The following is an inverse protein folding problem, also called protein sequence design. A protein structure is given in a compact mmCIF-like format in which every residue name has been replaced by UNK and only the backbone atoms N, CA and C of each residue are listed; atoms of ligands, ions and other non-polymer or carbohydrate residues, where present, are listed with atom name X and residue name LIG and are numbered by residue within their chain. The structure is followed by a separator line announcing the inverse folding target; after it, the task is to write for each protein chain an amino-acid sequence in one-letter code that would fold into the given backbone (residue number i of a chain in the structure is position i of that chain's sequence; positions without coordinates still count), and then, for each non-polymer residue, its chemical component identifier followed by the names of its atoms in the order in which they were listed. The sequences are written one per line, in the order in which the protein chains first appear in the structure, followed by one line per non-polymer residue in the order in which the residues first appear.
data_IF_598534631676
#
_entry.id   IF_598534631676
#
_cell.length_a   1.000
_cell.length_b   1.000
_cell.length_c   1.000
_cell.angle_alpha   90.00
_cell.angle_beta   90.00
_cell.angle_gamma   90.00
#
_symmetry.space_group_name_H-M   'P 1'
#
loop_
_entity.id
_entity.type
_entity.pdbx_description
1 polymer ?
#
# COMPACT_ATOMS: atom_id res chain seq x y z
N UNK A 1 -12.83 -4.23 -26.53
CA UNK A 1 -13.37 -3.07 -25.86
C UNK A 1 -12.39 -2.99 -25.20
N UNK A 2 -11.80 -1.68 -24.99
CA UNK A 2 -10.15 -0.95 -24.24
C UNK A 2 -10.89 -1.33 -23.03
N UNK A 3 -10.11 -1.85 -22.50
CA UNK A 3 -9.88 -2.26 -21.10
C UNK A 3 -9.73 -0.94 -20.27
N UNK A 4 -10.62 -0.56 -19.26
CA UNK A 4 -9.89 0.92 -18.04
C UNK A 4 -10.09 0.06 -16.87
N UNK A 5 -9.02 0.51 -16.21
CA UNK A 5 -8.90 0.30 -14.74
C UNK A 5 -8.51 1.32 -14.31
N UNK A 6 -9.60 1.47 -13.42
CA UNK A 6 -9.59 3.00 -11.87
C UNK A 6 -8.84 2.95 -10.93
N UNK A 7 -8.10 3.06 -10.23
CA UNK A 7 -7.69 2.95 -8.93
C UNK A 7 -7.44 4.84 -8.12
N UNK A 8 -8.25 4.32 -6.82
CA UNK A 8 -8.39 5.66 -6.01
C UNK A 8 -7.97 5.50 -4.69
N UNK A 9 -6.11 5.92 -4.87
CA UNK A 9 -5.56 5.81 -3.31
C UNK A 9 -6.31 6.92 -2.49
N UNK A 10 -7.12 6.64 -1.02
CA UNK A 10 -7.51 7.33 -0.70
C UNK A 10 -6.87 7.88 0.75
N UNK A 11 -5.82 8.29 0.83
CA UNK A 11 -5.22 8.53 2.02
C UNK A 11 -5.58 10.03 3.09
N UNK A 12 -4.43 10.24 4.41
CA UNK A 12 -4.65 11.35 5.01
C UNK A 12 -4.28 12.79 5.18
N UNK A 13 -3.74 12.86 3.72
CA UNK A 13 -3.18 14.13 3.62
C UNK A 13 -3.53 14.44 1.68
N UNK A 14 -3.68 12.90 1.05
CA UNK A 14 -4.39 13.30 -0.77
C UNK A 14 -4.80 12.31 -0.93
N UNK A 15 -5.99 12.73 -1.71
CA UNK A 15 -6.64 11.27 -2.04
C UNK A 15 -5.99 11.37 -3.60
N UNK A 16 -5.41 10.45 -4.54
CA UNK A 16 -5.04 10.28 -5.75
C UNK A 16 -5.79 8.89 -6.74
N UNK A 17 -6.33 9.72 -7.84
CA UNK A 17 -7.22 8.65 -8.96
C UNK A 17 -5.91 8.27 -9.81
N UNK A 18 -5.94 7.36 -10.49
CA UNK A 18 -5.02 6.88 -11.61
C UNK A 18 -5.71 5.75 -12.68
N UNK A 19 -6.14 6.53 -13.79
CA UNK A 19 -6.55 5.68 -14.84
C UNK A 19 -5.97 5.40 -15.66
N UNK A 20 -6.28 3.86 -15.70
CA UNK A 20 -5.51 2.86 -16.94
C UNK A 20 -5.89 2.86 -18.27
N UNK A 21 -5.43 2.47 -19.33
CA UNK A 21 -5.69 1.85 -20.37
C UNK A 21 -5.07 0.57 -20.65
N UNK A 22 -5.59 -0.54 -20.60
CA UNK A 22 -4.97 -1.96 -20.63
C UNK A 22 -5.00 -2.32 -22.17
N UNK A 23 -3.89 -2.69 -22.83
CA UNK A 23 -3.15 -2.81 -23.64
C UNK A 23 -4.07 -4.62 -23.77
N UNK A 24 -3.86 -5.10 -25.28
CA UNK A 24 -3.90 -6.64 -25.76
C UNK A 24 -3.24 -7.64 -24.85
N UNK A 25 -1.78 -6.89 -24.81
CA UNK A 25 -0.79 -7.75 -24.26
C UNK A 25 -0.83 -7.71 -22.70
N UNK A 26 -2.18 -6.78 -22.01
CA UNK A 26 -2.19 -6.85 -20.08
C UNK A 26 -1.34 -5.85 -19.79
N UNK A 27 -0.83 -4.76 -19.94
CA UNK A 27 -0.02 -3.82 -20.03
C UNK A 27 -0.92 -2.74 -19.68
N UNK A 28 -0.34 -2.31 -18.74
CA UNK A 28 -1.56 -0.77 -17.73
C UNK A 28 -0.51 0.48 -18.88
N UNK A 29 -1.56 1.06 -19.08
CA UNK A 29 -0.89 2.46 -19.45
C UNK A 29 -1.70 3.69 -19.01
N UNK A 30 -1.03 3.89 -18.21
CA UNK A 30 -2.12 5.67 -17.25
C UNK A 30 -2.36 6.78 -18.58
N UNK A 31 -3.26 6.87 -18.31
CA UNK A 31 -3.76 7.75 -19.53
C UNK A 31 -4.32 9.11 -18.68
N UNK A 32 -4.54 9.06 -17.39
CA UNK A 32 -5.12 9.87 -16.49
C UNK A 32 -4.71 9.84 -15.14
N UNK A 33 -4.46 10.94 -14.52
CA UNK A 33 -3.74 11.06 -13.11
C UNK A 33 -4.32 12.29 -12.20
N UNK A 34 -4.48 12.18 -11.11
CA UNK A 34 -4.52 13.60 -10.30
C UNK A 34 -4.86 13.62 -8.75
N UNK A 35 -4.07 14.04 -7.88
CA UNK A 35 -4.10 14.33 -6.93
C UNK A 35 -4.66 15.58 -6.27
N UNK A 36 -5.65 15.33 -5.31
CA UNK A 36 -6.70 16.62 -4.52
C UNK A 36 -5.79 16.40 -2.67
N UNK A 37 -6.13 17.54 -2.10
CA UNK A 37 -5.26 17.25 -0.79
C UNK A 37 -7.04 16.34 -0.12
N UNK A 38 -6.57 15.93 0.71
CA UNK A 38 -7.81 15.32 1.51
C UNK A 38 -8.46 15.88 2.71
N UNK A 39 -9.26 15.94 2.48
CA UNK A 39 -10.32 16.82 3.80
C UNK A 39 -11.71 15.51 4.36
N UNK A 40 -11.74 15.86 5.77
CA UNK A 40 -12.47 14.57 6.06
C UNK A 40 -12.15 13.39 6.15
N UNK A 41 -10.29 13.43 6.18
CA UNK A 41 -9.88 11.60 6.34
C UNK A 41 -9.14 12.25 7.20
N UNK A 42 -8.93 11.24 8.26
CA UNK A 42 -7.64 11.49 9.43
C UNK A 42 -7.21 10.10 9.85
N UNK A 43 -5.98 9.56 9.70
CA UNK A 43 -5.34 8.68 10.31
C UNK A 43 -6.26 7.27 9.31
N UNK A 44 -5.84 7.67 7.99
CA UNK A 44 -6.79 6.82 7.39
C UNK A 44 -7.95 6.28 7.24
N UNK A 45 -8.37 7.24 8.35
CA UNK A 45 -10.39 6.51 8.61
C UNK A 45 -10.91 7.89 8.12
N UNK A 46 -12.28 7.60 7.68
CA UNK A 46 -13.38 9.26 6.89
C UNK A 46 -13.73 9.25 8.36
N UNK A 47 -13.27 10.69 8.84
CA UNK A 47 -13.97 11.50 10.18
C UNK A 47 -14.89 12.50 9.66
N UNK A 48 -15.39 12.51 8.17
CA UNK A 48 -16.44 13.43 8.15
C UNK A 48 -16.57 12.91 6.62
N UNK A 49 -17.52 12.99 5.67
CA UNK A 49 -18.12 12.15 4.78
C UNK A 49 -18.26 13.26 3.63
N UNK A 50 -18.99 14.60 3.64
CA UNK A 50 -19.33 15.19 2.71
C UNK A 50 -17.90 15.93 2.33
N UNK A 51 -17.07 16.11 3.37
CA UNK A 51 -15.54 16.70 3.07
C UNK A 51 -15.44 15.28 2.69
N UNK A 52 -14.47 14.14 2.24
CA UNK A 52 -14.07 12.84 2.02
C UNK A 52 -14.80 12.90 0.69
N UNK A 53 -15.61 12.81 0.28
CA UNK A 53 -16.97 12.79 -1.29
C UNK A 53 -16.28 13.96 -1.77
N UNK A 54 -16.49 14.50 -1.29
CA UNK A 54 -15.39 16.11 -2.17
C UNK A 54 -14.39 16.10 -2.73
N UNK A 55 -13.22 15.63 -1.60
CA UNK A 55 -12.08 15.39 -1.89
C UNK A 55 -11.79 14.07 -3.10
N UNK A 56 -12.63 13.15 -2.69
CA UNK A 56 -12.96 11.97 -4.04
C UNK A 56 -12.97 12.50 -4.79
N UNK A 57 -14.43 13.17 -5.40
CA UNK A 57 -14.74 13.31 -6.75
C UNK A 57 -13.78 14.35 -7.42
N UNK A 58 -13.30 15.25 -6.29
CA UNK A 58 -12.70 16.75 -7.62
C UNK A 58 -11.33 15.71 -7.58
N UNK A 59 -10.75 14.31 -7.42
CA UNK A 59 -9.48 13.70 -7.30
C UNK A 59 -9.86 13.05 -9.01
N UNK A 60 -11.56 12.19 -8.77
CA UNK A 60 -11.63 11.69 -9.60
C UNK A 60 -11.80 12.84 -10.79
N UNK A 61 -12.79 13.80 -11.13
CA UNK A 61 -12.94 14.91 -12.19
C UNK A 61 -11.78 15.61 -12.89
N UNK A 62 -10.50 15.43 -11.97
CA UNK A 62 -9.23 15.94 -12.55
C UNK A 62 -8.46 14.77 -13.11
N UNK A 63 -8.43 13.51 -12.92
CA UNK A 63 -8.14 12.21 -13.73
C UNK A 63 -8.88 12.30 -14.87
N UNK A 64 -10.36 12.10 -14.55
CA UNK A 64 -10.95 12.09 -15.81
C UNK A 64 -10.70 13.27 -16.85
N UNK A 65 -10.63 14.24 -16.77
CA UNK A 65 -10.56 15.47 -17.81
C UNK A 65 -9.68 15.17 -18.30
N UNK A 66 -8.10 14.87 -17.57
CA UNK A 66 -6.89 13.96 -18.05
C UNK A 66 -6.64 12.87 -19.38
N UNK A 67 -8.00 12.23 -18.94
CA UNK A 67 -8.04 10.93 -20.16
C UNK A 67 -8.81 11.17 -20.86
N UNK A 68 -9.46 12.25 -20.87
CA UNK A 68 -10.61 12.64 -21.69
C UNK A 68 -11.85 11.82 -21.91
N UNK A 69 -11.74 10.89 -20.55
CA UNK A 69 -13.44 10.41 -20.53
C UNK A 69 -13.72 9.81 -19.41
N UNK A 70 -14.77 9.36 -19.12
CA UNK A 70 -15.68 9.34 -17.84
C UNK A 70 -15.40 7.49 -17.46
N UNK A 71 -15.51 7.30 -15.97
CA UNK A 71 -15.39 6.13 -15.08
C UNK A 71 -16.41 6.02 -15.02
N UNK A 72 -16.69 4.44 -14.71
CA UNK A 72 -18.05 3.46 -14.10
C UNK A 72 -17.85 3.02 -12.64
N UNK A 73 -16.82 2.61 -12.85
CA UNK A 73 -15.95 1.89 -11.67
C UNK A 73 -14.57 1.83 -10.71
N UNK A 74 -14.61 1.33 -10.03
CA UNK A 74 -13.01 1.84 -9.46
C UNK A 74 -12.50 0.98 -8.50
N UNK A 75 -11.52 0.52 -8.23
CA UNK A 75 -10.77 -0.14 -7.13
C UNK A 75 -10.31 0.90 -5.91
N UNK A 76 -10.24 1.09 -4.86
CA UNK A 76 -9.95 1.70 -3.48
C UNK A 76 -9.24 1.39 -2.68
N UNK A 77 -8.29 2.35 -2.15
CA UNK A 77 -7.54 1.41 -0.98
C UNK A 77 -8.32 1.82 0.48
N UNK A 78 -8.21 0.84 1.09
CA UNK A 78 -8.94 0.94 2.65
C UNK A 78 -7.51 1.14 3.56
N UNK A 79 -7.32 2.32 4.38
CA UNK A 79 -6.34 2.11 5.77
C UNK A 79 -6.86 2.16 6.78
N UNK A 80 -5.69 2.20 7.90
CA UNK A 80 -6.64 3.13 9.47
C UNK A 80 -5.98 1.97 10.70
N UNK A 81 -6.23 2.32 11.39
CA UNK A 81 -5.48 1.82 12.37
C UNK A 81 -5.72 0.42 13.23
N UNK A 82 -7.32 0.16 12.49
CA UNK A 82 -8.01 -1.42 12.88
C UNK A 82 -8.04 -2.34 11.69
N UNK A 83 -6.94 -1.99 11.35
CA UNK A 83 -6.70 -3.25 9.96
C UNK A 83 -6.02 -3.87 10.72
N UNK A 84 -6.63 -5.64 10.97
CA UNK A 84 -6.02 -6.59 11.83
C UNK A 84 -6.03 -7.68 10.46
N UNK A 85 -4.83 -8.79 11.23
CA UNK A 85 -4.66 -9.66 9.91
C UNK A 85 -4.35 -10.86 11.01
N UNK A 86 -5.25 -12.52 10.00
CA UNK A 86 -4.71 -13.49 10.99
C UNK A 86 -4.60 -14.37 9.96
N UNK A 87 -3.71 -15.29 10.15
CA UNK A 87 -3.40 -16.42 9.78
C UNK A 87 -4.22 -17.58 9.99
N UNK A 88 -4.86 -18.34 9.35
CA UNK A 88 -6.21 -19.62 9.16
C UNK A 88 -6.09 -20.34 8.04
N UNK A 89 -6.55 -21.92 8.59
CA UNK A 89 -6.46 -22.98 7.77
C UNK A 89 -7.62 -23.32 7.52
N UNK A 90 -8.35 -23.43 6.21
CA UNK A 90 -9.71 -24.07 6.09
C UNK A 90 -8.79 -25.67 5.92
N UNK A 91 -9.86 -26.73 5.54
CA UNK A 91 -9.41 -28.15 5.73
C UNK A 91 -10.66 -28.58 5.05
N UNK A 92 -10.61 -29.64 4.23
CA UNK A 92 -12.00 -30.13 3.41
C UNK A 92 -11.30 -31.47 3.03
N UNK A 93 -12.10 -32.63 3.37
CA UNK A 93 -11.79 -33.64 2.69
C UNK A 93 -12.76 -34.01 1.28
N UNK A 94 -11.60 -35.06 0.74
CA UNK A 94 -11.74 -34.85 -1.13
C UNK A 94 -12.76 -35.80 -1.12
N UNK A 95 -13.42 -36.09 -2.01
CA UNK A 95 -14.64 -37.41 -2.50
C UNK A 95 -14.51 -38.11 -3.86
N UNK A 96 -13.72 -37.07 -4.54
CA UNK A 96 -13.15 -37.67 -5.47
C UNK A 96 -11.98 -37.92 -5.90
N UNK A 97 -11.45 -38.57 -6.91
CA UNK A 97 -10.25 -38.84 -7.18
C UNK A 97 -8.67 -37.87 -7.41
N UNK A 98 -9.59 -36.48 -8.07
CA UNK A 98 -9.04 -35.95 -8.46
C UNK A 98 -9.26 -34.59 -7.26
N UNK A 99 -8.84 -33.56 -6.75
CA UNK A 99 -9.06 -32.03 -6.36
C UNK A 99 -9.95 -31.53 -7.43
N UNK A 100 -11.21 -30.57 -6.99
CA UNK A 100 -11.30 -29.99 -7.58
C UNK A 100 -11.91 -28.06 -7.91
N UNK A 101 -12.20 -27.71 -8.52
CA UNK A 101 -12.27 -25.81 -8.28
C UNK A 101 -13.49 -26.18 -6.82
N UNK A 102 -14.43 -26.62 -6.96
CA UNK A 102 -14.99 -27.21 -5.54
C UNK A 102 -14.40 -27.05 -4.10
N UNK A 103 -13.96 -28.11 -4.45
CA UNK A 103 -12.48 -28.73 -3.17
C UNK A 103 -12.09 -27.50 -2.84
N UNK A 104 -11.12 -26.73 -3.42
CA UNK A 104 -10.59 -25.39 -3.07
C UNK A 104 -11.27 -23.99 -2.74
N UNK A 105 -12.57 -24.18 -3.44
CA UNK A 105 -13.55 -22.85 -2.40
C UNK A 105 -13.86 -23.12 -1.42
N UNK A 106 -14.60 -24.78 -1.36
CA UNK A 106 -14.84 -24.97 0.36
C UNK A 106 -13.71 -24.98 0.86
N UNK A 107 -12.61 -25.39 0.78
CA UNK A 107 -11.27 -25.05 1.77
C UNK A 107 -10.97 -23.52 2.13
N UNK A 108 -11.43 -22.45 1.47
CA UNK A 108 -11.15 -21.52 1.73
C UNK A 108 -12.07 -20.76 2.06
N UNK A 109 -13.91 -21.39 2.19
CA UNK A 109 -14.81 -20.95 2.69
C UNK A 109 -14.76 -21.14 4.58
N UNK A 110 -14.20 -22.72 4.65
CA UNK A 110 -13.74 -22.98 5.34
C UNK A 110 -12.67 -22.16 6.45
N UNK A 111 -11.80 -21.58 5.89
CA UNK A 111 -10.82 -20.85 6.84
C UNK A 111 -11.28 -19.85 6.89
N UNK A 112 -12.30 -18.90 6.20
CA UNK A 112 -13.44 -17.58 6.64
C UNK A 112 -13.46 -18.20 7.79
N UNK A 113 -14.17 -19.71 8.02
CA UNK A 113 -14.84 -19.49 9.90
C UNK A 113 -14.20 -19.29 10.70
N UNK A 114 -12.95 -18.44 10.58
CA UNK A 114 -12.86 -18.56 11.94
C UNK A 114 -13.45 -16.75 12.78
N UNK A 115 -13.84 -17.34 14.32
CA UNK A 115 -13.92 -16.11 14.58
C UNK A 115 -13.77 -14.71 14.48
N UNK A 116 -14.33 -14.03 13.39
CA UNK A 116 -14.14 -12.54 13.51
C UNK A 116 -15.26 -11.95 13.78
N UNK A 117 -15.00 -11.16 14.68
CA UNK A 117 -16.14 -10.17 15.81
C UNK A 117 -17.42 -10.14 14.36
N UNK A 118 -18.49 -10.05 15.08
CA UNK A 118 -19.50 -9.23 14.04
C UNK A 118 -19.81 -8.07 13.18
N UNK A 119 -18.22 -7.05 14.31
CA UNK A 119 -18.60 -5.64 14.05
C UNK A 119 -17.25 -5.33 13.01
N UNK A 120 -16.82 -6.90 12.28
CA UNK A 120 -15.46 -6.61 11.61
C UNK A 120 -16.08 -7.60 9.90
N UNK A 121 -15.74 -7.10 9.17
CA UNK A 121 -15.50 -7.50 8.25
C UNK A 121 -14.20 -7.98 6.87
N UNK A 122 -14.08 -9.26 6.31
CA UNK A 122 -12.90 -9.69 5.47
C UNK A 122 -12.86 -9.02 4.10
N UNK A 123 -11.93 -8.16 4.08
CA UNK A 123 -11.45 -7.70 3.16
C UNK A 123 -10.59 -8.73 1.56
N UNK A 124 -9.61 -9.10 2.47
CA UNK A 124 -8.67 -9.92 1.71
C UNK A 124 -8.92 -11.60 2.47
N UNK A 125 -9.13 -12.41 1.49
CA UNK A 125 -8.45 -13.88 2.09
C UNK A 125 -7.65 -13.98 0.86
N UNK A 126 -6.10 -14.39 0.99
CA UNK A 126 -5.25 -14.63 0.51
C UNK A 126 -4.67 -16.15 0.70
N UNK A 127 -4.48 -16.76 -0.32
CA UNK A 127 -4.00 -18.32 0.12
C UNK A 127 -2.62 -17.92 0.18
N UNK A 128 -1.78 -18.26 1.34
CA UNK A 128 -0.57 -19.03 0.93
C UNK A 128 0.18 -20.03 0.38
N UNK A 129 0.05 -20.97 1.09
CA UNK A 129 -0.03 -22.55 0.78
C UNK A 129 -1.42 -23.66 0.53
N UNK A 130 -1.10 -24.62 -0.39
CA UNK A 130 -1.99 -25.71 -0.09
C UNK A 130 -1.69 -26.52 0.36
N UNK A 131 -2.09 -27.70 0.96
CA UNK A 131 -1.03 -28.93 1.54
C UNK A 131 -2.42 -30.03 1.35
N UNK A 132 -1.95 -31.07 0.22
CA UNK A 132 -2.37 -32.69 0.17
C UNK A 132 -1.87 -33.69 0.89
N UNK A 133 -2.86 -34.13 1.47
CA UNK A 133 -2.51 -35.51 2.20
C UNK A 133 -1.06 -35.12 2.97
N UNK A 134 -1.11 -34.25 3.92
CA UNK A 134 0.38 -33.76 4.70
C UNK A 134 1.48 -33.33 3.94
N UNK A 135 1.41 -33.04 2.44
CA UNK A 135 2.29 -32.44 1.78
C UNK A 135 2.20 -30.50 1.46
N UNK A 136 3.35 -30.16 1.91
CA UNK A 136 3.16 -28.58 2.09
C UNK A 136 3.65 -28.24 0.61
N UNK A 137 3.60 -26.88 0.41
CA UNK A 137 4.32 -25.78 -0.76
C UNK A 137 3.80 -25.76 -1.57
N UNK A 138 2.74 -26.39 -1.69
CA UNK A 138 1.83 -26.73 -2.68
C UNK A 138 0.54 -25.23 -3.17
N UNK A 139 1.51 -24.71 -4.38
CA UNK A 139 0.78 -23.19 -5.32
C UNK A 139 -0.61 -23.70 -5.88
N UNK A 140 -0.65 -25.05 -6.40
CA UNK A 140 -1.67 -24.98 -7.32
C UNK A 140 -2.10 -26.83 -7.06
N UNK A 141 -3.19 -27.31 -6.21
CA UNK A 141 -3.76 -28.23 -6.16
C UNK A 141 -4.57 -29.02 -6.80
N UNK A 142 -5.13 -28.27 -8.32
CA UNK A 142 -6.15 -28.79 -8.69
C UNK A 142 -5.54 -29.61 -9.99
N UNK A 143 -6.42 -30.62 -9.43
CA UNK A 143 -6.02 -32.21 -10.40
C UNK A 143 -5.09 -33.04 -9.44
N UNK A 144 -4.42 -33.22 -8.51
CA UNK A 144 -3.43 -33.73 -7.68
C UNK A 144 -4.57 -34.93 -6.82
N UNK A 145 -4.40 -35.73 -6.71
CA UNK A 145 -4.76 -36.66 -6.32
C UNK A 145 -4.85 -36.53 -4.89
N UNK A 146 -5.68 -36.48 -3.77
CA UNK A 146 -5.96 -36.67 -2.60
C UNK A 146 -6.91 -36.89 -1.50
N UNK A 147 -6.64 -37.05 -0.53
CA UNK A 147 -7.97 -37.62 0.13
C UNK A 147 -8.77 -36.57 1.24
N UNK A 148 -7.46 -35.37 1.52
CA UNK A 148 -7.32 -34.35 2.13
C UNK A 148 -6.87 -32.87 2.26
N UNK A 149 -8.18 -31.75 1.83
CA UNK A 149 -7.30 -30.63 1.31
C UNK A 149 -7.07 -29.36 2.26
N UNK A 150 -5.99 -28.91 2.69
CA UNK A 150 -6.10 -27.83 3.22
C UNK A 150 -5.22 -26.76 3.02
N UNK A 151 -5.69 -25.29 3.42
CA UNK A 151 -5.32 -24.29 2.57
C UNK A 151 -4.86 -23.59 3.81
N UNK A 152 -3.97 -22.96 3.65
CA UNK A 152 -3.18 -21.93 4.56
C UNK A 152 -3.44 -20.70 4.03
N UNK A 153 -4.40 -19.79 5.14
CA UNK A 153 -4.93 -18.18 3.96
C UNK A 153 -4.58 -17.20 5.09
N UNK A 154 -3.82 -15.93 4.42
CA UNK A 154 -3.47 -14.74 5.63
C UNK A 154 -5.24 -13.92 4.76
N UNK A 155 -6.33 -13.68 6.42
CA UNK A 155 -6.67 -12.65 6.34
C UNK A 155 -6.81 -11.78 6.65
N UNK A 156 -7.06 -10.84 5.90
CA UNK A 156 -7.24 -9.11 6.46
C UNK A 156 -8.68 -8.67 6.32
N UNK A 157 -8.93 -7.74 7.77
CA UNK A 157 -10.52 -7.43 8.22
C UNK A 157 -10.54 -6.21 8.61
N UNK A 158 -11.09 -5.33 8.16
CA UNK A 158 -11.63 -4.21 8.78
C UNK A 158 -13.03 -3.38 9.62
N UNK A 159 -13.35 -2.82 10.47
CA UNK A 159 -14.50 -2.92 10.72
C UNK A 159 -15.61 -2.24 9.96
N UNK A 160 -17.00 -2.72 9.79
CA UNK A 160 -18.05 -2.89 9.04
C UNK A 160 -17.77 -1.23 8.83
N UNK A 161 -18.06 -0.62 9.79
CA UNK A 161 -18.37 0.84 9.97
C UNK A 161 -17.62 1.54 8.63
N UNK A 162 -16.11 1.05 9.12
CA UNK A 162 -15.13 1.92 8.20
C UNK A 162 -15.35 1.54 6.56
N UNK A 163 -16.06 0.06 6.49
CA UNK A 163 -15.78 -0.41 4.93
C UNK A 163 -17.17 0.48 4.69
N UNK A 164 -18.19 0.28 5.52
CA UNK A 164 -19.63 1.61 4.90
C UNK A 164 -19.68 2.55 4.74
N UNK A 165 -18.68 3.20 5.33
CA UNK A 165 -18.45 4.56 5.12
C UNK A 165 -17.52 4.83 3.57
N UNK A 166 -16.91 3.76 3.56
CA UNK A 166 -15.72 4.30 2.42
C UNK A 166 -17.38 3.81 1.06
N UNK A 167 -17.66 2.54 0.88
CA UNK A 167 -18.50 2.57 -0.09
C UNK A 167 -19.26 3.19 -0.05
N UNK A 168 -20.26 4.25 0.95
CA UNK A 168 -20.93 5.22 1.08
C UNK A 168 -20.48 6.45 0.00
N UNK A 169 -19.14 7.15 0.37
CA UNK A 169 -18.29 7.79 -0.41
C UNK A 169 -18.44 7.82 -1.96
N UNK A 170 -18.19 6.28 -2.19
CA UNK A 170 -17.78 5.70 -3.46
C UNK A 170 -19.01 6.28 -4.23
N UNK A 171 -19.76 5.69 -3.66
CA UNK A 171 -21.32 5.27 -4.69
C UNK A 171 -21.91 6.71 -4.12
N UNK A 172 -21.52 7.65 -3.41
CA UNK A 172 -22.69 8.90 -3.56
C UNK A 172 -21.90 10.00 -5.11
N UNK A 173 -20.34 9.50 -5.00
CA UNK A 173 -19.86 10.05 -6.74
C UNK A 173 -19.83 9.44 -8.05
N UNK A 174 -21.26 8.39 -7.45
CA UNK A 174 -21.63 7.54 -9.02
C UNK A 174 -21.10 6.48 -9.25
N UNK A 175 -20.23 5.86 -8.53
CA UNK A 175 -19.02 4.65 -8.96
C UNK A 175 -19.25 3.37 -8.26
N UNK A 176 -19.61 2.65 -9.38
CA UNK A 176 -19.32 1.20 -9.00
C UNK A 176 -18.10 0.53 -7.90
N UNK A 177 -18.01 0.28 -6.99
CA UNK A 177 -16.84 -0.77 -6.17
C UNK A 177 -16.63 -1.80 -6.98
N UNK A 178 -15.11 -1.72 -7.89
CA UNK A 178 -15.09 -3.36 -8.30
C UNK A 178 -13.97 -3.84 -7.17
N UNK A 179 -13.17 -3.32 -6.35
CA UNK A 179 -12.90 -3.77 -4.44
C UNK A 179 -12.20 -2.74 -3.92
N UNK A 180 -12.13 -3.36 -2.39
CA UNK A 180 -11.22 -2.17 -1.65
C UNK A 180 -9.99 -3.62 -1.51
N UNK A 181 -8.85 -2.48 -1.42
CA UNK A 181 -7.66 -3.00 -0.72
C UNK A 181 -7.07 -2.52 0.39
N UNK A 182 -6.34 -3.36 1.20
CA UNK A 182 -5.61 -2.73 2.24
C UNK A 182 -4.43 -1.89 1.94
N UNK A 183 -4.02 -0.57 2.08
CA UNK A 183 -3.04 0.33 0.97
C UNK A 183 -1.23 -0.65 1.01
N UNK A 184 -0.99 -1.32 2.06
CA UNK A 184 0.31 -1.67 2.25
C UNK A 184 0.16 -3.02 1.33
N UNK A 185 -0.58 -3.95 1.31
CA UNK A 185 -0.72 -5.24 0.08
C UNK A 185 -0.97 -4.61 -1.26
N UNK A 186 -1.65 -3.73 -1.51
CA UNK A 186 -1.53 -2.53 -3.02
C UNK A 186 -0.24 -2.25 -2.99
N UNK A 187 0.42 -1.56 -1.99
CA UNK A 187 1.87 -0.65 -2.49
C UNK A 187 3.09 -1.96 -2.37
N UNK A 188 2.65 -3.00 -2.17
CA UNK A 188 4.10 -4.29 -1.99
C UNK A 188 3.74 -4.78 -3.72
N UNK A 189 2.59 -4.57 -4.76
CA UNK A 189 2.49 -4.58 -6.33
C UNK A 189 3.65 -3.81 -6.79
N UNK A 190 3.48 -2.60 -6.63
CA UNK A 190 4.44 -1.65 -7.68
C UNK A 190 5.95 -1.26 -7.11
N UNK A 191 6.23 -1.82 -5.50
CA UNK A 191 7.44 -1.48 -4.88
C UNK A 191 8.44 -2.89 -4.59
N UNK A 192 7.61 -4.20 -4.65
CA UNK A 192 8.53 -5.09 -4.21
C UNK A 192 8.83 -5.91 -5.13
N UNK A 193 9.76 -6.55 -5.26
CA UNK A 193 10.64 -7.12 -6.31
C UNK A 193 10.39 -8.98 -5.94
N UNK A 194 9.95 -10.07 -7.08
CA UNK A 194 9.92 -11.54 -6.33
C UNK A 194 10.83 -12.05 -5.17
N UNK A 195 11.84 -11.56 -5.93
CA UNK A 195 13.36 -12.24 -4.76
C UNK A 195 13.21 -11.69 -3.19
N UNK A 196 12.60 -10.52 -3.58
CA UNK A 196 12.65 -9.65 -1.59
C UNK A 196 11.46 -10.46 -1.08
N UNK A 197 10.27 -10.57 -2.26
CA UNK A 197 9.37 -11.54 -1.20
C UNK A 197 10.16 -12.71 -0.71
N UNK A 198 10.03 -13.51 -1.60
CA UNK A 198 10.50 -14.75 -1.91
C UNK A 198 11.78 -15.16 -0.66
N UNK A 199 12.86 -14.31 -0.07
CA UNK A 199 13.86 -14.39 0.72
C UNK A 199 13.56 -13.55 2.21
N UNK A 200 12.00 -13.30 2.44
CA UNK A 200 11.38 -12.45 3.28
C UNK A 200 11.65 -11.01 3.46
N UNK A 201 10.97 -9.89 3.35
CA UNK A 201 11.00 -8.55 3.42
C UNK A 201 9.81 -8.06 4.33
N UNK A 202 10.28 -7.07 5.15
CA UNK A 202 8.76 -5.92 5.45
C UNK A 202 9.32 -4.63 4.72
N UNK A 203 7.47 -4.50 4.11
CA UNK A 203 6.76 -2.91 3.92
C UNK A 203 6.75 -2.22 4.83
N UNK A 204 7.09 -1.37 4.63
CA UNK A 204 6.74 -0.32 5.79
C UNK A 204 6.22 1.11 4.49
N UNK A 205 4.93 1.44 4.07
CA UNK A 205 4.08 2.16 3.86
C UNK A 205 3.63 3.77 4.62
N UNK A 206 4.78 4.45 4.72
CA UNK A 206 4.83 5.83 5.65
C UNK A 206 3.98 6.77 4.68
N UNK A 207 2.52 6.42 5.25
CA UNK A 207 1.68 7.75 4.74
C UNK A 207 1.66 9.05 5.47
N UNK A 208 0.41 10.26 5.43
CA UNK A 208 0.97 10.85 6.09
C UNK A 208 0.43 11.30 7.78
N UNK A 209 -1.10 10.19 7.64
CA UNK A 209 -1.61 9.88 8.92
C UNK A 209 -1.27 8.29 9.33
N UNK A 210 -0.80 7.49 8.27
CA UNK A 210 -1.00 6.19 8.88
C UNK A 210 0.59 5.76 8.41
N UNK A 211 1.14 4.25 9.29
CA UNK A 211 1.95 3.18 8.46
C UNK A 211 1.39 2.49 7.81
N UNK A 212 1.78 1.85 7.19
CA UNK A 212 1.02 0.16 6.95
C UNK A 212 2.10 -0.72 6.93
N UNK A 213 2.26 -1.84 7.57
CA UNK A 213 2.77 -2.78 7.56
C UNK A 213 2.69 -3.58 7.08
N UNK A 214 3.29 -4.51 6.48
CA UNK A 214 3.30 -5.99 5.49
C UNK A 214 4.72 -6.73 5.37
N UNK A 215 4.50 -7.86 5.96
CA UNK A 215 5.79 -8.90 5.88
C UNK A 215 5.22 -9.88 5.09
N UNK A 216 6.69 -10.25 4.03
CA UNK A 216 6.42 -11.67 3.12
C UNK A 216 7.93 -12.40 3.34
N UNK A 217 7.46 -13.66 3.62
CA UNK A 217 8.15 -14.90 3.68
C UNK A 217 8.25 -16.00 2.35
N UNK A 218 8.93 -16.20 1.98
CA UNK A 218 8.91 -17.83 1.26
C UNK A 218 7.62 -16.76 0.53
N UNK A 219 7.81 -15.96 -0.26
CA UNK A 219 6.88 -15.11 -1.42
C UNK A 219 4.54 -14.88 -0.80
N UNK A 220 5.19 -15.44 0.46
CA UNK A 220 3.88 -15.40 1.05
C UNK A 220 3.75 -14.13 2.17
N UNK A 221 2.48 -13.47 1.99
CA UNK A 221 2.39 -12.54 3.13
C UNK A 221 1.88 -13.18 4.16
N UNK A 222 2.65 -12.71 5.46
CA UNK A 222 2.90 -13.19 6.70
C UNK A 222 1.87 -12.44 7.71
N UNK A 223 2.03 -11.14 7.60
CA UNK A 223 1.62 -10.33 8.30
C UNK A 223 1.34 -8.53 8.00
N UNK A 224 -0.14 -8.05 8.42
CA UNK A 224 -0.53 -6.60 7.82
C UNK A 224 -1.00 -6.31 8.87
N UNK A 225 -1.04 -5.15 9.30
CA UNK A 225 -1.66 -4.11 9.97
C UNK A 225 -1.09 -2.69 9.63
N UNK A 226 -1.62 -1.83 10.43
CA UNK A 226 -1.54 -0.13 10.06
C UNK A 226 -1.90 0.17 11.26
N UNK A 227 -0.75 1.48 11.65
CA UNK A 227 -0.10 2.10 13.07
C UNK A 227 -1.02 3.91 12.75
N UNK A 228 -1.54 4.67 13.31
CA UNK A 228 -2.01 5.88 13.25
C UNK A 228 -1.01 6.55 13.94
N UNK A 229 0.52 6.94 12.76
CA UNK A 229 1.35 7.47 12.99
C UNK A 229 1.59 7.62 11.73
N UNK A 230 2.52 8.84 11.47
CA UNK A 230 2.79 9.43 9.97
C UNK A 230 3.35 10.11 10.02
N UNK A 231 3.75 10.74 8.78
CA UNK A 231 4.41 12.58 8.06
C UNK A 231 3.97 13.67 8.81
N UNK A 232 2.71 13.41 9.44
CA UNK A 232 1.70 14.94 9.87
C UNK A 232 2.07 14.45 11.34
N UNK A 233 2.94 13.58 11.96
CA UNK A 233 2.98 13.62 13.27
C UNK A 233 4.44 14.68 13.55
N UNK A 234 5.45 13.90 12.11
CA UNK A 234 6.91 14.96 12.25
C UNK A 234 6.92 16.43 11.84
N UNK A 235 5.48 16.87 10.66
CA UNK A 235 5.11 18.04 10.81
C UNK A 235 4.62 18.77 11.94
N UNK A 236 4.05 18.09 12.57
CA UNK A 236 3.61 19.23 13.92
C UNK A 236 4.84 19.46 15.07
N UNK A 237 5.93 18.14 15.00
CA UNK A 237 7.04 18.23 15.82
C UNK A 237 7.50 19.29 15.22
N UNK A 238 8.22 19.48 13.71
CA UNK A 238 9.10 20.96 13.09
C UNK A 238 7.75 22.44 13.47
N UNK A 239 6.40 21.73 13.62
CA UNK A 239 5.90 23.33 13.39
C UNK A 239 6.03 23.71 14.90
N UNK A 240 5.99 22.55 16.09
CA UNK A 240 6.60 23.32 17.44
C UNK A 240 7.67 24.05 17.74
N UNK A 241 9.19 22.81 16.89
CA UNK A 241 10.16 23.16 17.02
C UNK A 241 11.13 24.12 16.52
N UNK A 242 10.46 24.53 15.37
CA UNK A 242 10.80 25.18 14.54
C UNK A 242 10.33 26.64 14.89
N UNK A 243 8.90 26.58 15.36
CA UNK A 243 8.05 27.72 15.86
C UNK A 243 7.33 28.16 14.14
N UNK A 244 7.17 27.33 13.65
CA UNK A 244 6.29 27.96 12.37
C UNK A 244 4.70 27.21 12.28
N UNK A 245 3.71 27.86 11.76
CA UNK A 245 2.45 26.96 11.19
C UNK A 245 2.34 25.34 10.82
N UNK A 246 1.49 24.94 10.87
CA UNK A 246 1.27 23.91 10.38
C UNK A 246 1.86 23.57 8.76
N UNK A 247 1.12 24.40 7.80
CA UNK A 247 1.71 24.55 6.68
C UNK A 247 3.04 24.77 5.90
N UNK A 248 3.44 25.95 6.87
CA UNK A 248 5.04 25.83 6.80
C UNK A 248 6.10 24.99 6.85
N UNK A 249 5.51 24.04 8.19
CA UNK A 249 6.23 22.92 8.72
C UNK A 249 6.36 21.98 7.19
N UNK A 250 4.81 21.49 7.02
CA UNK A 250 4.83 20.71 6.08
C UNK A 250 5.53 21.03 4.64
N UNK A 251 5.79 22.25 4.26
CA UNK A 251 6.71 23.05 3.14
C UNK A 251 7.87 22.93 2.95
N UNK A 252 8.16 23.02 4.68
CA UNK A 252 9.59 22.94 4.85
C UNK A 252 10.32 20.97 4.68
N UNK A 253 9.40 20.45 5.70
CA UNK A 253 9.61 18.87 5.20
C UNK A 253 9.20 18.29 3.82
N UNK A 254 8.55 18.97 2.95
CA UNK A 254 8.42 18.26 1.91
C UNK A 254 9.51 18.82 1.07
N UNK A 255 9.78 19.67 1.23
CA UNK A 255 11.58 20.00 0.01
C UNK A 255 12.39 20.13 0.74
N UNK A 256 12.43 19.01 1.95
CA UNK A 256 13.91 18.93 2.69
C UNK A 256 15.12 18.60 2.04
N UNK A 257 14.47 17.49 0.74
CA UNK A 257 15.81 16.59 0.01
C UNK A 257 16.17 18.06 -0.58
N UNK A 258 15.21 19.00 -1.40
CA UNK A 258 15.88 19.88 -2.26
C UNK A 258 16.97 21.04 -1.59
N UNK A 259 16.21 21.65 -0.29
CA UNK A 259 17.26 22.41 0.67
C UNK A 259 18.36 21.78 1.51
N UNK A 260 18.69 20.45 1.02
CA UNK A 260 19.45 20.01 1.78
C UNK A 260 21.01 19.76 0.66
N UNK A 261 20.42 19.57 -0.81
CA UNK A 261 21.46 19.05 -2.15
C UNK A 261 22.12 19.93 -2.07
N UNK A 262 22.58 21.13 -1.67
CA UNK A 262 23.21 22.36 -1.69
C UNK A 262 24.23 22.61 -0.36
N UNK A 263 24.31 21.23 0.22
CA UNK A 263 25.21 21.33 1.83
C UNK A 263 25.80 19.82 1.80
N UNK A 264 26.11 19.21 0.93
CA UNK A 264 26.75 17.75 1.06
C UNK A 264 27.96 17.84 -0.09
N UNK A 265 28.98 19.21 -0.22
CA UNK A 265 29.95 18.93 -0.97
C UNK A 265 31.04 18.44 0.14
N UNK A 266 31.19 17.02 -0.07
CA UNK A 266 32.02 16.58 0.61
C UNK A 266 33.68 17.44 1.25
N UNK A 267 33.78 17.02 2.53
CA UNK A 267 35.16 17.92 2.76
C UNK A 267 36.27 17.81 2.22
N UNK A 268 36.58 18.96 1.24
CA UNK A 268 37.70 18.86 0.80
C UNK A 268 38.87 18.77 2.25
N UNK A 269 40.17 17.93 2.09
CA UNK A 269 41.09 17.68 3.25
C UNK A 269 42.07 19.30 3.10
N UNK A 270 41.46 19.95 4.25
CA UNK A 270 41.73 21.22 4.45
C UNK A 270 43.62 20.98 4.81
N UNK A 271 44.47 22.10 4.04
CA UNK A 271 45.83 21.31 4.48
C UNK A 271 46.31 22.71 5.78
N UNK A 272 47.02 22.04 6.45
CA UNK A 272 47.04 22.74 7.66
C UNK A 272 47.39 24.12 8.22
N UNK A 273 47.38 25.10 7.22
CA UNK A 273 47.54 26.52 7.29
C UNK A 273 46.38 27.59 7.32
N UNK A 274 45.12 27.03 7.42
CA UNK A 274 44.39 27.87 7.24
C UNK A 274 43.29 27.87 8.12
N UNK A 275 43.92 27.61 9.43
CA UNK A 275 42.84 27.55 10.91
C UNK A 275 42.91 28.92 11.70
N UNK A 276 43.62 29.68 10.93
CA UNK A 276 43.63 31.15 12.39
C UNK A 276 42.77 32.28 12.39
N UNK A 277 42.33 32.36 10.97
CA UNK A 277 40.89 33.41 11.17
C UNK A 277 39.59 33.14 10.45
N UNK A 278 38.91 32.16 10.87
CA UNK A 278 37.66 32.10 10.25
C UNK A 278 36.51 31.91 11.27
N UNK A 279 35.80 33.06 11.58
CA UNK A 279 34.59 32.31 12.82
C UNK A 279 34.51 30.99 11.93
N UNK A 280 33.94 30.17 13.03
CA UNK A 280 33.88 29.12 12.84
C UNK A 280 32.47 28.63 11.92
N UNK A 281 33.20 27.80 10.72
CA UNK A 281 32.33 27.65 9.82
C UNK A 281 31.35 26.48 10.12
N UNK A 282 31.14 25.98 10.87
CA UNK A 282 29.91 24.70 11.92
C UNK A 282 28.84 25.61 11.44
N UNK A 283 28.59 27.21 12.06
CA UNK A 283 27.67 27.95 12.23
C UNK A 283 27.25 28.25 10.68
N UNK A 284 27.45 28.16 9.44
CA UNK A 284 27.27 28.75 8.44
C UNK A 284 26.48 27.46 7.99
N UNK A 285 27.41 25.83 8.17
CA UNK A 285 27.20 24.87 7.33
C UNK A 285 25.27 24.42 8.19
N UNK A 286 24.93 24.86 9.31
CA UNK A 286 24.24 24.42 10.12
C UNK A 286 22.49 25.50 9.42
N UNK A 287 22.49 26.23 8.79
CA UNK A 287 21.39 27.30 8.55
C UNK A 287 21.23 26.97 7.16
N UNK A 288 20.18 26.38 6.66
CA UNK A 288 19.09 26.37 6.09
C UNK A 288 18.32 27.32 5.57
N UNK A 289 18.36 28.39 4.13
CA UNK A 289 17.72 29.25 3.71
C UNK A 289 16.52 28.20 3.12
N UNK A 290 15.09 29.08 3.92
CA UNK A 290 13.79 28.86 3.26
C UNK A 290 13.12 29.80 2.81
N UNK A 291 13.56 30.73 2.30
CA UNK A 291 13.22 31.77 1.65
C UNK A 291 12.33 31.56 0.75
N UNK A 292 12.85 30.81 -0.33
CA UNK A 292 12.19 29.89 -1.55
C UNK A 292 10.99 29.32 -1.70
N UNK A 293 10.25 29.23 -0.29
CA UNK A 293 9.64 28.31 0.34
C UNK A 293 8.01 29.38 1.30
N UNK A 294 8.20 30.73 1.03
CA UNK A 294 7.37 32.03 1.20
C UNK A 294 6.80 31.87 2.34
N UNK A 295 7.68 31.69 3.36
CA UNK A 295 7.42 31.70 4.89
C UNK A 295 7.82 33.12 5.46
N UNK A 296 6.50 33.29 6.17
CA UNK A 296 6.57 34.96 6.51
C UNK A 296 7.15 35.15 7.82
N UNK A 297 8.21 36.32 8.42
CA UNK A 297 9.19 36.14 8.94
C UNK A 297 10.28 35.40 9.50
N UNK A 298 10.39 34.24 8.67
CA UNK A 298 11.56 33.20 8.81
C UNK A 298 12.20 33.04 7.14
N UNK A 299 13.63 33.79 7.35
CA UNK A 299 14.33 33.46 6.17
C UNK A 299 15.13 32.15 6.16
N UNK A 300 15.29 31.31 7.79
CA UNK A 300 16.62 30.42 7.93
C UNK A 300 16.31 29.88 9.28
N UNK A 301 16.28 28.63 9.09
CA UNK A 301 15.84 26.94 9.91
C UNK A 301 17.25 26.97 10.57
N UNK A 302 17.55 26.25 11.77
CA UNK A 302 18.67 25.15 12.10
C UNK A 302 18.65 24.14 11.29
N UNK A 303 19.19 23.56 10.62
CA UNK A 303 19.56 22.22 9.81
C UNK A 303 19.42 21.13 11.20
N UNK A 304 20.32 21.69 12.42
CA UNK A 304 20.64 20.64 13.25
C UNK A 304 19.46 20.24 14.23
N UNK A 305 18.82 21.38 14.62
CA UNK A 305 17.67 20.97 15.39
C UNK A 305 16.43 20.55 14.03
N UNK A 306 16.14 20.63 12.69
CA UNK A 306 15.48 20.28 12.32
C UNK A 306 15.59 18.78 12.00
N UNK A 307 16.80 18.33 11.64
CA UNK A 307 17.14 16.70 12.02
C UNK A 307 17.13 16.13 13.22
N UNK A 308 17.57 16.97 14.34
CA UNK A 308 16.92 16.07 15.80
C UNK A 308 15.60 15.71 15.77
N UNK A 309 14.59 16.79 15.50
CA UNK A 309 13.33 16.36 15.51
C UNK A 309 12.70 15.52 14.83
N UNK A 310 13.07 15.36 13.46
CA UNK A 310 12.77 14.16 12.51
C UNK A 310 13.31 12.90 13.24
N UNK A 311 14.71 12.85 13.53
CA UNK A 311 15.47 11.73 13.93
C UNK A 311 14.39 11.12 15.01
N UNK A 312 14.22 11.55 15.76
CA UNK A 312 13.27 11.46 17.31
C UNK A 312 12.34 11.11 16.79
N UNK A 313 11.37 11.30 16.20
CA UNK A 313 10.27 11.56 15.29
C UNK A 313 10.13 9.46 15.15
N UNK A 314 10.67 9.47 13.60
CA UNK A 314 11.01 8.51 12.85
C UNK A 314 11.39 7.53 13.99
N UNK A 315 12.25 7.69 15.04
CA UNK A 315 12.50 6.26 15.63
C UNK A 315 11.63 5.77 16.29
N UNK A 316 10.43 6.84 17.16
CA UNK A 316 9.33 6.44 18.00
C UNK A 316 8.93 5.81 16.63
N UNK A 317 8.35 6.47 15.79
CA UNK A 317 7.69 5.26 14.33
C UNK A 317 8.50 3.96 14.20
N UNK A 318 9.67 3.94 14.35
CA UNK A 318 9.73 2.91 14.11
C UNK A 318 10.22 1.73 15.44
N UNK A 319 10.20 2.29 16.47
CA UNK A 319 9.87 1.18 17.61
C UNK A 319 8.37 0.97 17.92
N UNK A 320 7.58 1.50 17.49
CA UNK A 320 5.84 1.61 17.77
C UNK A 320 6.22 -0.16 16.34
N UNK A 321 6.57 0.22 15.04
CA UNK A 321 6.36 -0.72 13.72
C UNK A 321 7.33 -2.21 15.01
N UNK A 322 8.38 -2.14 15.18
CA UNK A 322 9.05 -3.34 15.67
C UNK A 322 7.88 -3.66 17.17
N UNK A 323 7.31 -3.12 18.13
CA UNK A 323 6.68 -3.51 18.88
C UNK A 323 5.20 -4.14 18.01
N UNK A 324 4.93 -3.68 17.88
CA UNK A 324 3.77 -4.04 16.72
C UNK A 324 3.86 -5.33 16.27
N UNK A 325 5.36 -5.94 15.27
CA UNK A 325 5.65 -6.95 14.74
C UNK A 325 5.80 -8.26 15.97
N UNK A 326 6.80 -7.64 16.47
CA UNK A 326 7.28 -8.21 17.75
C UNK A 326 5.81 -9.00 18.81
N UNK A 327 5.03 -8.53 18.99
CA UNK A 327 3.65 -8.64 19.76
C UNK A 327 2.37 -9.61 18.98
N UNK A 328 2.98 -9.73 17.50
CA UNK A 328 2.25 -10.34 16.64
C UNK A 328 2.42 -11.74 16.78
N UNK A 329 3.82 -12.33 17.49
CA UNK A 329 4.51 -13.20 17.44
C UNK A 329 5.33 -13.64 16.39
N UNK A 330 6.08 -12.39 15.21
CA UNK A 330 6.95 -12.31 13.86
C UNK A 330 8.57 -12.27 14.55
N UNK A 331 9.26 -13.00 13.88
CA UNK A 331 10.79 -13.07 14.27
C UNK A 331 11.15 -12.02 13.26
N UNK A 332 12.34 -11.05 13.62
CA UNK A 332 12.60 -9.76 12.35
C UNK A 332 13.71 -11.57 11.65
N UNK A 333 13.41 -12.66 11.04
CA UNK A 333 13.83 -12.66 9.96
C UNK A 333 13.93 -12.37 8.66
N UNK A 334 14.46 -10.93 8.34
CA UNK A 334 14.31 -10.70 7.03
C UNK A 334 15.55 -10.27 6.22
N UNK A 335 15.92 -11.46 5.62
CA UNK A 335 17.25 -11.62 4.77
C UNK A 335 17.16 -10.36 3.60
N UNK A 336 16.16 -10.24 2.87
CA UNK A 336 15.84 -9.01 2.18
C UNK A 336 15.71 -7.55 2.64
N UNK A 337 15.39 -7.45 4.21
CA UNK A 337 15.45 -6.00 4.80
C UNK A 337 14.21 -5.57 4.54
N UNK A 338 14.16 -4.13 4.55
CA UNK A 338 12.97 -3.31 4.87
C UNK A 338 13.00 -2.19 3.58
N UNK A 339 11.70 -2.40 3.20
CA UNK A 339 11.34 -1.99 1.66
C UNK A 339 10.55 -0.55 2.39
N UNK A 340 10.79 0.60 2.12
CA UNK A 340 9.76 1.85 2.79
C UNK A 340 9.57 3.15 1.30
N UNK A 341 8.20 2.82 1.31
CA UNK A 341 7.36 3.79 0.66
C UNK A 341 6.25 4.62 1.57
N UNK A 342 5.71 5.43 0.27
CA UNK A 342 4.90 6.20 0.91
C UNK A 342 5.45 7.82 0.99
N UNK A 343 4.41 8.58 0.68
CA UNK A 343 4.82 9.94 0.81
C UNK A 343 6.07 10.56 1.52
N UNK A 344 5.95 10.27 2.95
CA UNK A 344 7.25 10.49 4.00
C UNK A 344 8.35 9.35 3.94
N UNK A 345 8.66 9.07 3.24
CA UNK A 345 9.59 7.82 2.44
C UNK A 345 10.99 8.80 2.10
N UNK A 346 10.35 9.96 1.79
CA UNK A 346 11.16 10.74 0.87
C UNK A 346 11.69 11.90 1.77
N UNK A 347 11.69 11.23 3.02
CA UNK A 347 12.61 12.32 4.50
C UNK A 347 13.80 12.09 3.99
N UNK A 348 15.06 13.08 4.06
CA UNK A 348 16.30 13.05 3.67
C UNK A 348 16.99 11.74 4.63
N UNK A 349 17.90 10.34 3.91
CA UNK A 349 18.17 9.79 5.44
C UNK A 349 17.75 8.83 5.88
N UNK A 350 15.96 8.58 5.77
CA UNK A 350 15.33 7.74 6.36
C UNK A 350 15.91 6.16 6.37
N UNK A 351 16.29 5.83 5.01
CA UNK A 351 16.60 4.50 4.40
C UNK A 351 17.97 4.31 5.60
N UNK A 352 18.72 5.11 5.73
CA UNK A 352 19.99 5.08 6.78
C UNK A 352 19.07 4.51 8.22
N UNK A 353 18.52 5.89 9.03
CA UNK A 353 18.10 5.29 10.41
C UNK A 353 17.08 4.39 9.94
N UNK A 354 16.42 3.83 9.33
CA UNK A 354 15.72 2.28 9.55
C UNK A 354 17.00 1.41 9.59
N UNK A 355 17.91 1.26 8.64
CA UNK A 355 18.82 0.32 8.84
C UNK A 355 19.71 0.19 10.16
N UNK A 356 19.60 1.45 10.69
CA UNK A 356 20.19 1.94 12.11
C UNK A 356 19.19 0.90 13.23
N UNK A 357 18.10 1.41 12.60
CA UNK A 357 16.69 0.78 14.21
C UNK A 357 16.46 -0.51 13.67
N UNK A 358 16.47 -1.13 12.77
CA UNK A 358 16.58 -2.72 12.46
C UNK A 358 17.59 -3.50 12.36
N UNK A 359 18.53 -3.12 12.58
CA UNK A 359 19.43 -3.93 11.96
C UNK A 359 20.07 -4.75 10.84
N UNK A 360 18.95 -4.50 9.93
CA UNK A 360 18.93 -5.19 8.74
C UNK A 360 18.69 -4.16 7.42
N UNK A 361 19.19 -4.45 6.36
CA UNK A 361 19.48 -3.54 5.01
C UNK A 361 18.10 -2.93 5.03
N UNK A 362 17.96 -1.71 4.49
CA UNK A 362 16.39 -1.14 4.04
C UNK A 362 17.32 0.01 2.99
N UNK A 363 16.09 0.06 2.28
CA UNK A 363 15.74 1.00 0.98
C UNK A 363 14.78 1.80 1.02
N UNK A 364 14.58 2.36 0.26
CA UNK A 364 13.16 3.47 -0.41
C UNK A 364 12.80 2.65 -1.60
N UNK A 365 11.22 2.30 -1.67
CA UNK A 365 11.02 1.49 -2.87
C UNK A 365 10.21 2.68 -3.77
N UNK A 366 10.15 2.79 -5.12
CA UNK A 366 10.14 3.39 -5.91
C UNK A 366 9.05 2.55 -6.88
N UNK A 367 7.78 3.15 -7.43
CA UNK A 367 6.90 2.43 -7.49
C UNK A 367 7.19 2.07 -9.30
N UNK A 368 7.08 1.08 -9.47
CA UNK A 368 7.14 0.46 -11.09
C UNK A 368 6.46 -0.69 -12.02
N UNK A 369 6.12 -0.49 -12.89
CA UNK A 369 4.91 -1.27 -13.55
C UNK A 369 4.03 -1.19 -14.49
N UNK A 370 3.72 0.08 -14.65
CA UNK A 370 2.87 1.32 -15.22
C UNK A 370 3.75 1.81 -16.38
N UNK A 371 2.89 2.34 -17.69
CA UNK A 371 3.86 2.88 -18.96
C UNK A 371 2.71 4.36 -18.77
N UNK A 372 3.02 5.28 -19.75
CA UNK A 372 2.48 6.23 -19.88
C UNK A 372 2.97 7.38 -19.62
N UNK A 373 1.96 8.06 -18.70
CA UNK A 373 1.64 9.39 -17.91
C UNK A 373 2.54 9.20 -16.53
N UNK A 374 4.02 8.85 -16.62
CA UNK A 374 3.79 8.58 -15.49
C UNK A 374 5.07 9.02 -14.77
N UNK A 375 5.50 10.32 -15.38
CA UNK A 375 6.65 11.27 -14.55
C UNK A 375 6.02 11.91 -13.23
N UNK A 376 5.34 12.15 -13.44
CA UNK A 376 4.68 12.83 -11.91
C UNK A 376 4.44 11.28 -10.50
N UNK A 377 4.35 10.37 -11.26
CA UNK A 377 3.91 8.98 -10.08
C UNK A 377 4.97 8.56 -10.09
N UNK A 378 6.22 8.83 -10.72
CA UNK A 378 7.60 7.81 -10.46
C UNK A 378 8.06 8.07 -8.89
N UNK A 379 6.61 8.82 -8.02
CA UNK A 379 7.57 8.90 -6.72
C UNK A 379 7.20 7.91 -5.85
N UNK A 380 7.90 7.20 -4.27
CA UNK A 380 7.22 6.90 -3.79
C UNK A 380 5.42 7.04 -2.95
N UNK A 381 5.53 8.44 -2.59
CA UNK A 381 3.84 8.76 -2.97
C UNK A 381 2.88 7.99 -3.52
N UNK A 382 3.04 7.42 -4.37
CA UNK A 382 2.14 6.65 -5.40
C UNK A 382 2.14 5.14 -5.57
N UNK A 383 3.31 4.99 -4.82
CA UNK A 383 3.27 3.38 -4.40
C UNK A 383 1.79 2.39 -4.31
N UNK A 384 0.64 3.06 -3.23
CA UNK A 384 -0.03 2.18 -3.57
C UNK A 384 -1.39 2.39 -4.23
N UNK A 385 -1.25 3.73 -4.51
CA UNK A 385 -2.54 3.87 -6.15
C UNK A 385 -1.98 3.22 -7.47
N UNK A 386 -0.53 3.38 -7.66
CA UNK A 386 0.32 2.26 -8.59
C UNK A 386 0.11 0.70 -8.34
N UNK A 387 0.41 0.42 -7.64
CA UNK A 387 0.00 -0.95 -6.78
C UNK A 387 -1.08 -1.47 -7.14
N UNK A 388 -2.72 -0.77 -7.08
CA UNK A 388 -3.72 -0.91 -7.01
C UNK A 388 -4.04 -1.15 -8.60
N UNK A 389 -3.26 -0.19 -9.44
CA UNK A 389 -3.48 -0.61 -10.42
C UNK A 389 -2.85 -2.06 -10.95
N UNK A 390 -1.99 -2.66 -10.37
CA UNK A 390 -0.88 -3.58 -10.59
C UNK A 390 -1.98 -4.99 -9.95
N UNK A 391 -2.63 -4.57 -8.72
CA UNK A 391 -3.48 -5.57 -8.09
C UNK A 391 -4.57 -5.94 -9.00
N UNK A 392 -5.62 -4.54 -9.56
CA UNK A 392 -6.68 -4.78 -10.36
C UNK A 392 -6.33 -5.53 -11.95
N UNK A 393 -5.06 -5.23 -12.35
CA UNK A 393 -4.59 -6.44 -13.45
C UNK A 393 -4.79 -7.37 -13.33
N UNK A 394 -4.04 -8.37 -11.98
CA UNK A 394 -4.14 -9.86 -12.01
C UNK A 394 -5.50 -10.44 -11.12
N UNK A 395 -6.68 -9.45 -10.64
CA UNK A 395 -8.21 -10.11 -10.29
C UNK A 395 -8.83 -9.95 -11.60
N UNK A 396 -8.80 -8.81 -12.11
CA UNK A 396 -8.97 -9.31 -13.93
C UNK A 396 -8.85 -9.98 -14.52
N UNK A 397 -7.95 -10.28 -14.77
CA UNK A 397 -7.05 -11.58 -15.69
C UNK A 397 -7.91 -12.65 -14.94
N UNK A 398 -7.83 -12.48 -13.81
CA UNK A 398 -8.74 -13.81 -12.97
C UNK A 398 -10.01 -14.09 -13.30
N UNK A 399 -10.63 -12.89 -13.12
CA UNK A 399 -12.25 -12.41 -13.41
C UNK A 399 -12.25 -13.25 -15.32
N UNK A 400 -11.92 -13.13 -15.94
CA UNK A 400 -11.61 -13.08 -17.14
C UNK A 400 -11.69 -14.78 -17.98
N UNK A 401 -10.61 -15.94 -16.95
CA UNK A 401 -10.40 -16.82 -17.40
C UNK A 401 -11.75 -17.64 -17.08
N UNK A 402 -12.32 -17.47 -16.15
CA UNK A 402 -13.52 -18.22 -15.89
C UNK A 402 -14.80 -18.26 -16.26
N UNK A 403 -14.60 -16.90 -17.54
CA UNK A 403 -16.27 -16.67 -18.47
C UNK A 403 -15.38 -17.56 -19.78
N UNK A 404 -14.54 -17.75 -20.00
CA UNK A 404 -14.56 -18.82 -21.23
C UNK A 404 -14.41 -20.36 -20.90
N UNK A 405 -14.22 -20.77 -20.01
CA UNK A 405 -14.57 -22.17 -19.17
C UNK A 405 -15.90 -22.60 -19.57
N UNK A 406 -16.43 -21.67 -19.11
CA UNK A 406 -18.20 -21.67 -19.04
C UNK A 406 -19.10 -21.89 -20.65
N UNK A 407 -18.38 -21.73 -21.35
CA UNK A 407 -19.25 -21.62 -23.15
C UNK A 407 -19.07 -22.98 -23.74
N UNK A 408 -18.77 -24.21 -23.25
CA UNK A 408 -18.49 -25.75 -23.50
C UNK A 408 -19.31 -26.44 -22.78
N UNK A 409 -21.01 -26.21 -22.64
CA UNK A 409 -21.44 -27.28 -22.27
C UNK A 409 -23.23 -27.12 -23.10
N UNK A 410 -23.56 -27.80 -24.10
CA UNK A 410 -25.19 -28.01 -23.90
C UNK A 410 -25.93 -27.78 -23.29
N UNK A 411 -27.07 -26.98 -24.01
CA UNK A 411 -28.57 -26.85 -23.53
C UNK A 411 -28.93 -27.74 -22.83
N UNK A 412 -30.01 -26.99 -21.55
CA UNK A 412 -31.47 -27.39 -20.92
C UNK A 412 -31.53 -26.38 -20.09
N UNK A 413 -33.07 -25.70 -20.27
CA UNK A 413 -34.06 -25.06 -19.37
C UNK A 413 -33.36 -24.37 -18.54
N UNK A 414 -34.00 -23.12 -17.83
CA UNK A 414 -34.76 -22.54 -17.14
C UNK A 414 -34.35 -22.62 -15.88
N UNK A 415 -34.17 -22.19 -15.20
CA UNK A 415 -35.26 -21.01 -14.22
C UNK A 415 -34.22 -19.81 -12.93
N UNK A 416 -34.91 -19.10 -12.87
CA UNK A 416 -35.29 -17.93 -12.19
C UNK A 416 -33.97 -17.44 -11.18
N UNK A 417 -33.71 -16.54 -10.99
CA UNK A 417 -33.26 -15.53 -10.12
C UNK A 417 -32.40 -15.66 -9.05
N UNK A 418 -31.44 -15.21 -8.66
CA UNK A 418 -30.63 -14.76 -7.73
C UNK A 418 -29.79 -14.48 -7.92
N UNK A 419 -29.30 -12.53 -8.20
CA UNK A 419 -27.80 -12.06 -8.26
C UNK A 419 -26.68 -12.23 -7.16
N UNK A 420 -26.55 -13.30 -7.59
CA UNK A 420 -24.77 -13.74 -7.20
C UNK A 420 -23.88 -13.51 -8.06
N UNK A 421 -22.89 -12.70 -7.57
CA UNK A 421 -22.06 -11.82 -8.45
C UNK A 421 -20.72 -13.01 -8.31
N UNK A 422 -20.15 -13.47 -9.57
CA UNK A 422 -19.79 -14.94 -9.40
C UNK A 422 -18.42 -15.08 -8.63
N UNK A 423 -18.79 -16.33 -7.57
CA UNK A 423 -17.59 -16.27 -6.92
C UNK A 423 -16.78 -17.69 -8.03
N UNK A 424 -16.41 -18.25 -8.78
CA UNK A 424 -16.19 -18.92 -9.43
C UNK A 424 -14.92 -18.04 -10.42
N UNK A 425 -14.77 -16.58 -10.68
CA UNK A 425 -14.06 -15.61 -11.03
C UNK A 425 -13.07 -15.18 -10.29
N UNK A 426 -13.28 -15.48 -8.97
CA UNK A 426 -12.23 -15.30 -7.97
C UNK A 426 -11.04 -16.44 -7.39
N UNK A 427 -11.41 -17.35 -7.70
CA UNK A 427 -10.63 -18.90 -7.81
C UNK A 427 -9.71 -18.88 -8.54
N UNK A 428 -9.97 -18.58 -10.01
CA UNK A 428 -9.07 -18.70 -10.90
C UNK A 428 -7.86 -17.62 -10.54
N UNK A 429 -8.29 -16.46 -9.80
CA UNK A 429 -7.65 -15.32 -9.94
C UNK A 429 -6.49 -16.01 -8.59
N UNK A 430 -6.53 -16.17 -7.72
CA UNK A 430 -6.48 -16.91 -6.64
C UNK A 430 -5.04 -17.86 -7.01
N UNK A 431 -5.21 -18.81 -8.27
CA UNK A 431 -4.03 -19.75 -8.81
C UNK A 431 -3.18 -18.53 -9.34
N UNK A 432 -3.28 -17.79 -9.78
CA UNK A 432 -2.31 -17.13 -10.89
C UNK A 432 -1.39 -16.37 -9.54
N UNK A 433 -2.13 -15.37 -8.76
CA UNK A 433 -1.05 -14.78 -7.76
C UNK A 433 -0.09 -15.92 -6.49
N UNK A 434 -0.18 -17.00 -6.91
CA UNK A 434 0.75 -18.12 -6.47
C UNK A 434 1.13 -19.11 -7.70
N UNK A 435 0.88 -18.67 -9.04
CA UNK A 435 2.31 -18.91 -10.04
C UNK A 435 3.03 -18.09 -10.20
N UNK A 436 4.58 -19.15 -10.33
CA UNK A 436 5.79 -17.79 -10.11
C UNK A 436 5.64 -16.75 -11.51
#
# INVERSE_FOLDING_TARGET
MANIITAIDIGSTKVCTIITLVDEEGRAKVIGEASYPAHGIKKGEITGIDEAINSIASSLSGAERMAGLTVSSAYVTINGKQILSNNNKGVVAISDSEITEDDVFRALEQAKTVAIPQSREIIHLIPREFIVDQQTGIKVPLGMTGTRLEVDSHIISVPVTAKHNLEKCIQSIGLKLDGIVFTGWAASHSVLTPTEKELGVLLLDIGGGTVSITTFVEDEVTYSTSISFGGSNITRDLAAGLRLSLDEAEKVKVNANSLFKGLEAAPRAKTRKEEEDEEPEEKKKDIIDVTSLGIEGIKTISRKLFNVIVEERVNEIFELVIQNIEQAGYEFKLPAGIVITGGSSQIPGLAAMAKKAFGVPARIGIPKGLEGLVEGLSTPAFAAGQGLILYALNDEVARGDSSRYSTTGTSSKKRTTSSGTGIFGKISGIFRTLAP
#
